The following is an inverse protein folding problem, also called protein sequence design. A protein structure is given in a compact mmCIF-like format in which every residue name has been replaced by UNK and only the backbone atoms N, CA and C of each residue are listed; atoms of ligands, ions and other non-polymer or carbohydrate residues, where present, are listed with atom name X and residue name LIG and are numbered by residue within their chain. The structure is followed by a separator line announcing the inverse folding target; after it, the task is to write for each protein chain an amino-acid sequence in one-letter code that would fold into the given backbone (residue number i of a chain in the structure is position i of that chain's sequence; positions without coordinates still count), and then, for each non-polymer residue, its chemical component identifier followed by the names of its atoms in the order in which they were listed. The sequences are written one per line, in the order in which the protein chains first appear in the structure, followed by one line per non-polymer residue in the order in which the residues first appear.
data_IF_982869857017
#
_entry.id   IF_982869857017
#
_cell.length_a   1.000
_cell.length_b   1.000
_cell.length_c   1.000
_cell.angle_alpha   90.00
_cell.angle_beta   90.00
_cell.angle_gamma   90.00
#
_symmetry.space_group_name_H-M   'P 1'
#
loop_
_entity.id
_entity.type
_entity.pdbx_description
1 polymer ?
#
# COMPACT_ATOMS: atom_id res chain seq x y z
N UNK A 1 20.72 -16.89 8.98
CA UNK A 1 19.28 -16.78 8.08
C UNK A 1 19.04 -15.19 7.76
N UNK A 2 18.34 -15.59 6.67
CA UNK A 2 17.03 -14.48 6.10
C UNK A 2 15.94 -14.80 6.60
N UNK A 3 15.59 -13.26 6.31
CA UNK A 3 14.06 -13.11 7.17
C UNK A 3 13.44 -12.57 5.90
N UNK A 4 12.01 -12.55 5.48
CA UNK A 4 11.34 -11.90 4.44
C UNK A 4 10.10 -11.15 4.82
N UNK A 5 9.25 -10.31 3.99
CA UNK A 5 8.45 -9.52 4.41
C UNK A 5 7.53 -9.67 3.33
N UNK A 6 6.31 -10.43 3.87
CA UNK A 6 4.97 -10.35 2.95
C UNK A 6 3.88 -9.77 2.72
N UNK A 7 3.70 -8.71 1.91
CA UNK A 7 3.06 -7.36 2.04
C UNK A 7 1.32 -7.82 0.85
N UNK A 8 0.67 -7.67 1.53
CA UNK A 8 -0.93 -8.03 0.81
C UNK A 8 -1.41 -6.88 1.50
N UNK A 9 -2.90 -6.32 0.38
CA UNK A 9 -3.71 -5.42 0.48
C UNK A 9 -5.41 -5.64 0.74
N UNK A 10 -5.34 -5.73 2.44
CA UNK A 10 -6.69 -5.77 3.07
C UNK A 10 -7.84 -5.41 2.73
N UNK A 11 -7.96 -3.90 1.91
CA UNK A 11 -9.16 -3.08 1.88
C UNK A 11 -8.81 -1.97 1.22
N UNK A 12 -9.83 -1.42 0.63
CA UNK A 12 -9.44 0.00 -0.61
C UNK A 12 -11.18 0.95 0.16
N UNK A 13 -11.04 1.99 -0.01
CA UNK A 13 -11.72 3.11 0.57
C UNK A 13 -11.51 4.48 -0.80
N UNK A 14 -12.54 4.46 -1.01
CA UNK A 14 -12.12 6.34 -1.18
C UNK A 14 -13.31 7.38 -0.39
N UNK A 15 -13.24 8.21 -0.13
CA UNK A 15 -13.94 9.27 0.11
C UNK A 15 -14.13 10.45 -0.50
N UNK A 16 -15.50 10.93 -1.12
CA UNK A 16 -14.88 12.08 -2.26
C UNK A 16 -16.42 12.07 -3.69
N UNK A 17 -16.09 13.15 -4.19
CA UNK A 17 -17.09 13.59 -4.90
C UNK A 17 -16.08 13.38 -6.64
N UNK A 18 -15.02 13.62 -6.56
CA UNK A 18 -14.33 13.19 -8.35
C UNK A 18 -14.59 12.30 -8.88
N UNK A 19 -15.21 11.15 -8.54
CA UNK A 19 -15.13 9.99 -9.44
C UNK A 19 -15.84 9.04 -9.02
N UNK A 20 -15.41 7.77 -9.59
CA UNK A 20 -15.97 5.62 -9.19
C UNK A 20 -14.72 4.46 -9.83
N UNK A 21 -13.99 5.68 -10.28
CA UNK A 21 -13.38 4.94 -11.35
C UNK A 21 -11.78 4.83 -11.10
N UNK A 22 -11.51 3.81 -10.38
CA UNK A 22 -10.46 4.02 -9.66
C UNK A 22 -9.09 3.13 -10.02
N UNK A 23 -7.81 3.43 -10.14
CA UNK A 23 -6.60 2.29 -10.29
C UNK A 23 -5.76 3.01 -8.84
N UNK A 24 -4.77 1.89 -8.09
CA UNK A 24 -4.13 2.35 -7.65
C UNK A 24 -2.57 1.24 -7.64
N UNK A 25 -1.30 2.02 -7.16
CA UNK A 25 -0.28 0.90 -7.22
C UNK A 25 0.01 1.57 -5.47
N UNK A 26 0.85 -0.07 -5.15
CA UNK A 26 1.40 0.20 -3.65
C UNK A 26 2.91 0.07 -4.14
N UNK A 27 3.66 0.93 -3.66
CA UNK A 27 4.98 0.42 -3.71
C UNK A 27 6.03 0.25 -2.19
N UNK A 28 6.80 -0.82 -2.24
CA UNK A 28 6.89 -1.16 -1.04
C UNK A 28 8.60 -1.28 -0.40
N UNK A 29 9.77 -0.82 0.09
CA UNK A 29 10.88 -1.06 -0.01
C UNK A 29 11.44 -1.18 1.99
N UNK A 30 11.82 -2.73 1.55
CA UNK A 30 12.42 -3.54 2.96
C UNK A 30 13.85 -2.89 2.79
N UNK A 31 14.20 -2.09 4.05
CA UNK A 31 15.71 -1.62 4.13
C UNK A 31 16.49 -2.29 5.92
N UNK A 32 16.91 -3.05 5.71
CA UNK A 32 18.22 -3.43 6.48
C UNK A 32 19.18 -3.99 6.71
N UNK A 33 19.85 -1.99 6.53
CA UNK A 33 21.32 -1.96 6.47
C UNK A 33 21.83 -1.84 5.34
N UNK A 34 20.49 -1.24 4.61
CA UNK A 34 20.80 -0.80 3.14
C UNK A 34 19.14 -1.35 2.65
N UNK A 35 18.76 -1.27 1.30
CA UNK A 35 18.06 -1.61 0.22
C UNK A 35 18.06 -3.27 -0.01
N UNK A 36 17.49 -4.38 1.00
CA UNK A 36 17.31 -5.66 0.51
C UNK A 36 15.98 -5.80 -0.23
N UNK A 37 14.81 -5.78 -0.10
CA UNK A 37 13.30 -5.69 -0.66
C UNK A 37 12.89 -4.79 -1.15
N UNK A 38 12.41 -4.73 -2.65
CA UNK A 38 11.37 -3.89 -3.20
C UNK A 38 10.27 -4.73 -4.00
N UNK A 39 9.20 -3.64 -4.02
CA UNK A 39 8.31 -4.47 -5.02
C UNK A 39 7.03 -3.37 -4.79
N UNK A 40 6.10 -3.73 -5.68
CA UNK A 40 4.63 -3.32 -5.50
C UNK A 40 3.53 -4.45 -5.81
N UNK A 41 2.20 -3.78 -5.78
CA UNK A 41 0.91 -4.39 -5.97
C UNK A 41 0.45 -3.68 -6.72
N UNK A 42 -0.35 -3.80 -7.69
CA UNK A 42 -0.78 -2.70 -8.88
C UNK A 42 -2.24 -3.35 -9.11
N UNK A 43 -3.17 -2.57 -8.59
CA UNK A 43 -4.68 -3.04 -8.72
C UNK A 43 -5.37 -1.74 -9.35
N UNK A 44 -5.78 -2.38 -10.67
CA UNK A 44 -6.27 -2.23 -11.97
C UNK A 44 -8.03 -1.48 -12.07
N UNK A 45 -7.99 -0.58 -12.79
CA UNK A 45 -9.54 0.18 -13.09
C UNK A 45 -10.44 -0.32 -12.55
N UNK A 46 -10.96 -0.17 -11.90
CA UNK A 46 -12.21 -0.50 -11.11
C UNK A 46 -13.23 0.30 -10.81
N UNK A 47 -14.33 0.13 -10.49
CA UNK A 47 -15.79 1.02 -9.46
C UNK A 47 -15.38 1.08 -7.93
N UNK A 48 -15.32 2.25 -7.35
CA UNK A 48 -15.30 2.05 -5.97
C UNK A 48 -16.36 3.51 -5.61
N UNK A 49 -17.09 2.60 -5.30
CA UNK A 49 -18.42 4.43 -4.77
C UNK A 49 -17.89 4.78 -3.33
N UNK A 50 -17.91 5.68 -3.41
CA UNK A 50 -17.85 6.74 -2.05
C UNK A 50 -18.04 6.33 -0.84
N UNK A 51 -17.31 6.49 0.29
CA UNK A 51 -17.48 5.95 1.79
C UNK A 51 -17.81 4.37 1.49
N UNK A 52 -17.32 3.89 0.82
CA UNK A 52 -17.73 2.00 0.64
C UNK A 52 -16.41 1.42 0.81
N UNK A 53 -16.41 0.45 1.82
CA UNK A 53 -15.04 -0.50 2.10
C UNK A 53 -15.14 -1.46 1.40
N UNK A 54 -14.20 -1.58 0.63
CA UNK A 54 -14.50 -3.21 -0.36
C UNK A 54 -13.23 -4.02 -0.09
N UNK A 55 -13.08 -5.16 -0.46
CA UNK A 55 -11.86 -6.23 -0.77
C UNK A 55 -11.10 -5.46 -1.77
N UNK A 56 -10.16 -5.98 -2.12
CA UNK A 56 -8.96 -5.16 -2.96
C UNK A 56 -9.72 -5.91 -4.12
N UNK A 57 -9.82 -5.52 -5.47
CA UNK A 57 -10.19 -5.35 -6.78
C UNK A 57 -9.69 -6.65 -6.96
N UNK A 58 -10.06 -7.41 -7.80
CA UNK A 58 -9.46 -8.91 -8.51
C UNK A 58 -8.65 -9.73 -7.88
N UNK A 59 -8.16 -9.11 -6.10
CA UNK A 59 -7.89 -10.13 -5.59
C UNK A 59 -6.34 -9.99 -5.78
N UNK A 60 -5.75 -8.97 -5.26
CA UNK A 60 -4.57 -8.89 -6.28
C UNK A 60 -3.35 -10.20 -5.36
N UNK A 61 -2.19 -10.71 -6.07
CA UNK A 61 -1.40 -11.60 -5.51
C UNK A 61 -0.85 -10.53 -4.39
N UNK A 62 -0.45 -11.23 -3.13
CA UNK A 62 0.66 -10.64 -2.27
C UNK A 62 1.75 -10.56 -2.80
N UNK A 63 2.86 -10.13 -2.26
CA UNK A 63 4.47 -9.61 -2.79
C UNK A 63 5.06 -10.64 -1.37
N UNK A 64 6.09 -11.42 -2.01
CA UNK A 64 7.33 -11.65 -0.61
C UNK A 64 8.63 -10.79 -1.13
N UNK A 65 9.01 -10.04 -0.03
CA UNK A 65 10.29 -9.59 -0.03
C UNK A 65 11.49 -9.62 0.51
N UNK A 66 12.70 -9.89 0.18
CA UNK A 66 13.51 -10.19 1.01
C UNK A 66 13.95 -8.86 2.26
N UNK A 67 14.23 -9.62 3.52
CA UNK A 67 14.37 -8.48 4.71
C UNK A 67 16.08 -8.86 4.71
N UNK A 68 16.64 -9.57 4.35
CA UNK A 68 18.16 -9.45 4.82
C UNK A 68 18.01 -10.33 6.34
N UNK A 69 19.10 -10.26 7.24
CA UNK A 69 19.26 -10.98 8.26
C UNK A 69 18.00 -11.29 8.78
N UNK A 70 17.70 -12.10 9.32
CA UNK A 70 16.68 -12.16 10.83
C UNK A 70 16.89 -12.17 11.85
N UNK A 71 16.39 -11.01 12.75
CA UNK A 71 16.46 -11.16 14.40
C UNK A 71 16.44 -9.54 14.41
N UNK A 72 16.83 -8.51 13.29
CA UNK A 72 16.75 -7.44 12.89
C UNK A 72 15.79 -6.94 12.68
N UNK A 73 16.16 -5.51 12.79
CA UNK A 73 14.85 -3.94 12.97
C UNK A 73 14.63 -4.18 11.51
N UNK A 74 13.69 -3.93 10.80
CA UNK A 74 13.56 -3.23 9.24
C UNK A 74 13.38 -2.02 9.60
N UNK A 75 13.25 -1.25 8.75
CA UNK A 75 12.83 -0.12 8.22
C UNK A 75 12.12 -0.26 7.10
N UNK A 76 10.61 -0.08 6.65
CA UNK A 76 9.77 -0.45 5.71
C UNK A 76 9.25 1.13 5.28
N UNK A 77 9.48 1.46 4.00
CA UNK A 77 8.89 2.18 3.14
C UNK A 77 7.91 2.18 2.12
N UNK A 78 6.40 2.64 2.27
CA UNK A 78 5.66 2.44 1.25
C UNK A 78 4.99 3.47 0.67
N UNK A 79 4.90 3.61 -0.58
CA UNK A 79 4.09 4.92 -1.34
C UNK A 79 2.80 4.29 -1.87
N UNK A 80 1.69 4.88 -1.69
CA UNK A 80 0.64 4.76 -2.17
C UNK A 80 -0.04 5.83 -2.95
N UNK A 81 0.23 5.22 -4.85
CA UNK A 81 -0.19 6.08 -5.98
C UNK A 81 -1.74 5.81 -6.09
N UNK A 82 -2.60 6.80 -6.10
CA UNK A 82 -3.92 6.79 -6.08
C UNK A 82 -3.94 7.49 -7.49
N UNK A 83 -5.42 6.91 -8.67
CA UNK A 83 -5.53 7.43 -9.38
C UNK A 83 -6.93 7.32 -9.75
N UNK A 84 -7.81 8.56 -9.62
CA UNK A 84 -9.14 8.79 -10.25
C UNK A 84 -8.73 8.64 -11.85
N UNK A 85 -9.62 7.80 -12.66
CA UNK A 85 -9.78 7.46 -13.95
C UNK A 85 -10.76 8.13 -14.77
N UNK A 86 -10.67 9.59 -15.51
CA UNK A 86 -11.59 9.43 -16.29
C UNK A 86 -11.58 10.07 -18.06
N UNK A 87 -12.63 10.41 -18.72
CA UNK A 87 -12.55 9.78 -20.35
C UNK A 87 -11.60 11.02 -20.61
N UNK A 88 -10.97 12.36 -19.84
CA UNK A 88 -10.33 12.78 -20.63
C UNK A 88 -9.19 13.31 -19.49
N UNK A 89 -9.08 13.19 -18.38
CA UNK A 89 -8.43 13.37 -17.89
C UNK A 89 -8.16 12.26 -16.60
N UNK A 90 -6.95 12.43 -15.78
CA UNK A 90 -6.71 11.66 -14.26
C UNK A 90 -6.08 12.32 -13.76
N UNK A 91 -6.72 11.97 -12.65
CA UNK A 91 -6.56 13.00 -11.22
C UNK A 91 -5.50 11.96 -10.37
N UNK A 92 -4.69 11.97 -10.20
CA UNK A 92 -3.40 11.17 -9.41
C UNK A 92 -2.96 11.81 -7.85
N UNK A 93 -3.11 11.15 -6.91
CA UNK A 93 -2.61 11.87 -5.53
C UNK A 93 -1.78 10.30 -4.87
N UNK A 94 -0.62 11.01 -4.22
CA UNK A 94 0.34 9.72 -3.90
C UNK A 94 0.54 10.47 -2.16
N UNK A 95 1.28 9.52 -1.34
CA UNK A 95 1.60 9.78 -0.77
C UNK A 95 2.71 8.68 0.39
N UNK A 96 3.38 8.83 0.82
CA UNK A 96 4.02 7.46 1.87
C UNK A 96 3.83 7.75 2.91
N UNK A 97 4.28 6.22 3.49
CA UNK A 97 5.18 6.49 4.77
C UNK A 97 6.29 5.64 5.58
N UNK A 98 6.61 5.95 6.44
CA UNK A 98 8.16 4.68 7.00
C UNK A 98 7.90 4.41 8.28
N UNK A 99 7.99 3.11 8.72
CA UNK A 99 7.80 2.85 10.24
C UNK A 99 9.07 1.78 9.82
N UNK A 100 8.78 0.86 11.47
CA UNK A 100 9.61 0.08 11.56
C UNK A 100 8.74 -1.22 11.76
N UNK A 101 9.68 -2.23 11.35
CA UNK A 101 8.66 -3.74 12.02
C UNK A 101 10.25 -4.69 12.21
N UNK A 102 9.83 -5.52 13.59
CA UNK A 102 10.69 -6.36 14.37
C UNK A 102 10.86 -7.77 12.67
N UNK A 103 12.00 -8.02 12.29
CA UNK A 103 12.19 -9.36 11.82
C UNK A 103 12.13 -10.39 12.81
N UNK A 104 11.09 -11.08 13.31
CA UNK A 104 11.82 -12.20 14.18
C UNK A 104 12.79 -13.27 13.78
N UNK A 105 13.37 -13.59 14.41
CA UNK A 105 14.16 -15.17 14.78
C UNK A 105 13.61 -16.70 14.32
N UNK A 106 15.00 -16.99 13.55
CA UNK A 106 14.17 -18.61 13.69
C UNK A 106 13.85 -19.04 14.44
N UNK A 107 12.19 -19.69 14.46
CA UNK A 107 11.41 -20.66 15.30
C UNK A 107 10.69 -19.49 16.10
N UNK A 108 10.82 -18.42 15.74
CA UNK A 108 9.75 -17.11 16.47
C UNK A 108 8.63 -17.56 15.90
N UNK A 109 7.48 -16.37 16.24
CA UNK A 109 6.40 -16.67 15.73
C UNK A 109 6.60 -15.21 14.72
N UNK A 110 5.68 -15.17 13.46
CA UNK A 110 5.29 -14.14 12.49
C UNK A 110 5.29 -13.20 13.39
N UNK A 111 5.54 -11.63 12.77
CA UNK A 111 5.20 -10.29 13.38
C UNK A 111 3.96 -10.00 11.73
N UNK A 112 2.67 -9.86 12.57
CA UNK A 112 1.75 -9.37 11.41
C UNK A 112 1.92 -7.48 12.09
N UNK A 113 1.31 -6.78 11.16
CA UNK A 113 1.18 -5.35 11.14
C UNK A 113 0.37 -5.00 10.11
N UNK A 114 -0.78 -4.07 10.56
CA UNK A 114 -1.46 -3.48 9.34
C UNK A 114 -1.18 -2.21 9.54
N UNK A 115 -1.52 -1.46 8.53
CA UNK A 115 -0.96 0.13 8.25
C UNK A 115 -1.60 0.48 7.07
N UNK A 116 -2.55 1.39 7.33
CA UNK A 116 -3.18 2.27 7.06
C UNK A 116 -2.17 3.69 5.94
N UNK A 117 -2.67 3.40 4.95
CA UNK A 117 -1.58 5.04 3.84
C UNK A 117 -3.12 5.24 3.07
N UNK A 118 -2.66 6.53 3.22
CA UNK A 118 -4.30 7.35 2.47
C UNK A 118 -3.23 8.47 1.56
N UNK A 119 -3.80 9.21 0.63
CA UNK A 119 -3.44 10.36 0.30
C UNK A 119 -4.69 11.20 -0.51
N UNK A 120 -4.46 11.80 -0.58
CA UNK A 120 -5.45 13.22 -1.22
C UNK A 120 -5.37 13.31 -2.75
N UNK A 121 -6.74 12.85 -3.27
CA UNK A 121 -6.67 13.46 -5.16
C UNK A 121 -7.79 14.45 -5.03
N UNK A 122 -7.12 15.43 -5.86
CA UNK A 122 -7.95 16.88 -5.89
C UNK A 122 -7.80 16.72 -7.61
N UNK A 123 -9.22 17.07 -8.23
CA UNK A 123 -9.86 17.04 -9.48
C UNK A 123 -9.26 18.49 -9.98
N UNK A 124 -8.73 18.75 -11.24
CA UNK A 124 -8.04 19.87 -11.96
C UNK A 124 -8.94 20.44 -13.33
N UNK A 125 -9.42 21.53 -12.87
CA UNK A 125 -8.68 22.61 -12.47
C UNK A 125 -8.76 22.52 -10.57
N UNK A 126 -8.08 23.13 -10.07
CA UNK A 126 -8.56 23.00 -8.81
C UNK A 126 -9.74 23.29 -8.47
N UNK A 127 -10.71 23.08 -7.59
CA UNK A 127 -11.74 23.40 -7.09
C UNK A 127 -12.14 22.93 -5.59
N UNK A 128 -12.62 23.82 -4.66
CA UNK A 128 -12.34 23.01 -3.44
C UNK A 128 -12.90 21.99 -2.79
N UNK A 129 -14.40 21.56 -3.23
CA UNK A 129 -14.65 21.22 -3.50
C UNK A 129 -14.33 19.43 -4.04
N UNK A 130 -13.53 19.39 -4.65
CA UNK A 130 -13.80 18.50 -5.92
C UNK A 130 -12.44 17.67 -5.73
N UNK A 131 -12.65 16.76 -4.33
CA UNK A 131 -11.64 16.07 -3.46
C UNK A 131 -11.75 14.75 -3.16
N UNK A 132 -10.90 13.78 -3.17
CA UNK A 132 -11.67 12.55 -2.63
C UNK A 132 -10.21 11.89 -1.37
N UNK A 133 -10.37 11.43 -0.74
CA UNK A 133 -9.40 10.97 -0.01
C UNK A 133 -9.72 9.32 -0.51
N UNK A 134 -8.35 8.42 -1.17
CA UNK A 134 -7.92 7.24 -1.18
C UNK A 134 -7.35 6.66 0.24
N UNK A 135 -7.71 5.32 0.51
CA UNK A 135 -7.02 5.03 1.91
C UNK A 135 -7.54 3.63 1.47
N UNK A 136 -5.86 2.93 1.99
CA UNK A 136 -5.72 1.28 1.44
C UNK A 136 -4.91 0.68 2.85
N UNK A 137 -5.73 -0.55 3.63
CA UNK A 137 -5.46 -1.41 4.53
C UNK A 137 -4.24 -1.90 4.42
N UNK A 138 -3.30 -2.04 4.24
CA UNK A 138 -2.07 -2.86 4.07
C UNK A 138 -1.49 -3.81 5.31
N UNK A 139 -1.49 -5.20 5.34
CA UNK A 139 -1.20 -6.01 5.72
C UNK A 139 0.81 -6.72 5.35
N UNK A 140 1.55 -6.39 6.59
CA UNK A 140 2.85 -7.15 6.35
C UNK A 140 3.22 -7.80 7.44
N UNK A 141 3.68 -9.41 7.46
CA UNK A 141 4.15 -9.86 8.03
C UNK A 141 5.73 -10.19 7.23
N UNK A 142 6.22 -10.31 8.91
CA UNK A 142 7.61 -10.41 8.85
C UNK A 142 7.55 -11.64 9.68
N UNK A 143 8.92 -12.41 8.78
CA UNK A 143 8.88 -14.06 9.49
C UNK A 143 10.57 -14.32 8.68
N UNK A 144 11.00 -15.03 9.32
CA UNK A 144 12.62 -16.22 9.32
C UNK A 144 12.27 -17.31 8.96
N UNK A 145 13.06 -17.37 7.69
CA UNK A 145 13.32 -18.47 6.55
C UNK A 145 11.94 -18.55 5.35
#
# INVERSE_FOLDING_TARGET
MTGTVTVSVVSERQDGSIGDDWKYDIEVKVFNEGLKGKGSINVKKHNLDSGVTMEPHGAPDSIVLDAGEAGSELKIWMKLIATEVDLFRNDVGESDLNFTIHCPREGEDPIVVEKEISCGVTEKPVVADNTAIFKVMVRLVASAG
#
